data_IF_077023315968
#
_entry.id   IF_077023315968
#
_cell.length_a   1.000
_cell.length_b   1.000
_cell.length_c   1.000
_cell.angle_alpha   90.00
_cell.angle_beta   90.00
_cell.angle_gamma   90.00
#
_symmetry.space_group_name_H-M   'P 1'
#
loop_
_entity.id
_entity.type
_entity.pdbx_description
1 polymer ?
#
# COMPACT_ATOMS: atom_id res chain seq x y z
N UNK A 1 -0.10 -2.39 14.96
CA UNK A 1 -0.82 -2.37 13.58
C UNK A 1 -1.95 -1.95 13.95
N UNK A 2 -2.82 -0.92 12.61
CA UNK A 2 -3.90 -0.58 13.37
C UNK A 2 -4.73 -1.74 12.75
N UNK A 3 -5.60 -1.88 14.71
CA UNK A 3 -7.04 -2.86 14.35
C UNK A 3 -7.35 -3.84 12.76
N UNK A 4 -7.34 -2.47 11.91
CA UNK A 4 -7.52 -2.98 10.04
C UNK A 4 -7.07 -4.08 9.61
N UNK A 5 -5.52 -3.88 10.09
CA UNK A 5 -4.36 -4.82 9.17
C UNK A 5 -4.30 -6.39 9.46
N UNK A 6 -4.59 -6.32 10.97
CA UNK A 6 -4.27 -7.53 11.89
C UNK A 6 -5.07 -8.91 11.43
N UNK A 7 -6.46 -8.38 10.80
CA UNK A 7 -7.34 -10.05 10.32
C UNK A 7 -7.46 -9.34 8.64
N UNK A 8 -6.41 -8.59 7.85
CA UNK A 8 -6.82 -8.45 6.49
C UNK A 8 -5.60 -9.06 5.46
N UNK A 9 -5.39 -10.65 5.29
CA UNK A 9 -4.55 -11.08 4.13
C UNK A 9 -3.89 -10.50 3.18
N UNK A 10 -5.24 -9.88 2.67
CA UNK A 10 -4.56 -9.00 1.33
C UNK A 10 -4.01 -7.92 1.73
N UNK A 11 -4.66 -7.15 3.02
CA UNK A 11 -3.55 -5.71 3.19
C UNK A 11 -2.26 -6.13 3.63
N UNK A 12 -2.25 -7.24 4.36
CA UNK A 12 -0.59 -8.21 4.66
C UNK A 12 0.14 -9.10 3.61
N UNK A 13 -0.16 -8.77 2.67
CA UNK A 13 0.62 -9.39 1.31
C UNK A 13 0.40 -8.13 0.58
N UNK A 14 0.10 -6.76 0.22
CA UNK A 14 0.02 -5.85 -0.56
C UNK A 14 1.25 -5.14 0.34
N UNK A 15 1.45 -5.46 1.78
CA UNK A 15 2.19 -4.38 2.71
C UNK A 15 3.84 -4.92 2.63
N UNK A 16 3.54 -6.31 2.38
CA UNK A 16 5.12 -7.15 2.21
C UNK A 16 5.64 -7.09 0.78
N UNK A 17 4.35 -7.08 -0.75
CA UNK A 17 5.09 -7.07 -1.81
C UNK A 17 5.86 -4.86 -1.93
N UNK A 18 5.07 -4.10 -1.20
CA UNK A 18 4.66 -3.17 -1.72
C UNK A 18 6.08 -2.21 -0.92
N UNK A 19 6.94 -1.40 -1.27
CA UNK A 19 8.00 -0.62 -0.99
C UNK A 19 7.60 0.32 0.30
N UNK A 20 6.54 0.53 0.81
CA UNK A 20 6.30 0.85 1.58
C UNK A 20 6.25 -0.14 3.28
N UNK A 21 7.25 0.08 3.77
CA UNK A 21 7.26 -0.71 5.03
C UNK A 21 5.96 -0.55 6.15
N UNK A 22 5.61 -1.89 6.87
CA UNK A 22 5.06 -1.24 7.97
C UNK A 22 4.51 -0.38 8.75
N UNK A 23 5.96 -0.06 9.16
CA UNK A 23 6.06 1.54 10.39
C UNK A 23 5.79 2.61 9.33
N UNK A 24 6.51 2.51 8.11
CA UNK A 24 5.82 3.99 7.02
C UNK A 24 4.07 4.11 6.91
N UNK A 25 3.78 2.95 6.27
CA UNK A 25 2.14 3.08 6.56
C UNK A 25 1.27 3.14 8.05
N UNK A 26 1.89 2.63 8.83
CA UNK A 26 1.20 3.08 10.22
C UNK A 26 1.48 4.69 10.25
N UNK A 27 2.88 5.09 10.28
CA UNK A 27 2.71 6.47 10.37
C UNK A 27 1.73 7.41 9.54
N UNK A 28 1.85 6.78 8.17
CA UNK A 28 0.55 7.90 7.23
C UNK A 28 -0.52 7.34 7.59
N UNK A 29 -1.12 6.60 8.21
CA UNK A 29 -3.00 6.56 8.84
C UNK A 29 -2.50 6.99 10.06
N UNK A 30 -2.04 6.73 10.76
CA UNK A 30 -2.07 8.33 11.85
C UNK A 30 -2.04 9.88 11.49
N UNK A 31 -1.20 9.62 10.64
CA UNK A 31 -1.26 11.47 9.74
C UNK A 31 -2.68 11.42 8.90
N UNK A 32 -3.64 10.61 8.94
CA UNK A 32 -4.83 11.12 8.48
C UNK A 32 -6.45 10.47 9.12
N UNK A 33 -5.61 10.00 10.49
CA UNK A 33 -6.73 9.18 11.50
C UNK A 33 -7.28 10.69 12.35
N UNK A 34 -7.01 11.99 11.37
CA UNK A 34 -7.37 13.58 12.26
C UNK A 34 -6.44 13.63 13.29
N UNK A 35 -5.30 13.38 13.97
CA UNK A 35 -4.46 13.73 14.96
C UNK A 35 -3.78 15.29 13.94
N UNK A 36 -4.15 16.11 14.72
CA UNK A 36 -3.83 17.62 14.38
C UNK A 36 -2.18 17.60 14.95
N UNK A 37 -1.84 17.09 15.37
CA UNK A 37 -0.18 17.05 15.67
C UNK A 37 0.86 16.13 15.57
N UNK A 38 1.97 15.97 15.03
CA UNK A 38 2.84 15.34 14.57
C UNK A 38 3.50 14.46 15.98
N UNK A 39 3.42 15.12 17.07
CA UNK A 39 3.82 14.86 18.28
C UNK A 39 2.61 13.65 18.57
N UNK A 40 1.52 13.65 18.68
CA UNK A 40 0.21 12.84 19.39
C UNK A 40 0.70 11.47 18.13
N UNK A 41 0.54 11.53 16.97
CA UNK A 41 1.04 11.06 16.02
C UNK A 41 2.01 9.79 16.32
N UNK A 42 3.11 10.79 17.11
CA UNK A 42 4.85 9.81 17.42
C UNK A 42 4.54 9.17 18.83
N UNK A 43 3.39 9.17 19.41
CA UNK A 43 3.24 9.17 21.03
C UNK A 43 2.09 7.64 20.42
N UNK A 44 1.33 7.81 19.18
CA UNK A 44 0.48 6.53 19.39
C UNK A 44 0.83 5.52 18.39
N UNK A 45 1.98 5.77 17.75
CA UNK A 45 2.50 4.70 17.10
C UNK A 45 2.98 3.41 17.30
N UNK A 46 2.06 2.52 16.59
CA UNK A 46 2.05 1.03 17.36
C UNK A 46 2.91 0.41 17.72
N UNK A 47 3.95 0.24 17.08
CA UNK A 47 4.94 -0.85 17.60
C UNK A 47 5.61 0.01 18.91
N UNK A 48 5.91 1.38 18.88
CA UNK A 48 6.26 1.78 20.00
C UNK A 48 6.14 3.61 20.14
N UNK A 49 6.50 4.33 20.62
CA UNK A 49 6.57 5.74 20.84
C UNK A 49 7.53 6.35 20.28
N UNK A 50 7.71 6.88 19.55
CA UNK A 50 8.73 7.88 19.02
C UNK A 50 8.92 9.31 19.01
N UNK A 51 10.61 10.18 18.81
CA UNK A 51 10.37 11.13 19.09
C UNK A 51 9.05 12.08 17.66
N UNK A 52 8.87 12.88 17.93
CA UNK A 52 8.38 14.34 16.73
C UNK A 52 9.18 13.60 14.97
N UNK A 53 10.59 14.17 15.52
CA UNK A 53 11.59 14.07 14.42
C UNK A 53 11.84 12.54 13.73
N UNK A 54 11.71 11.41 14.41
CA UNK A 54 11.61 9.96 14.13
C UNK A 54 10.29 9.90 13.33
N UNK A 55 9.53 10.12 13.57
CA UNK A 55 7.83 9.81 13.17
C UNK A 55 8.14 10.74 11.59
N UNK A 56 8.42 12.07 11.87
CA UNK A 56 8.28 13.03 10.26
C UNK A 56 9.31 12.30 9.42
N UNK A 57 10.12 11.92 9.82
CA UNK A 57 11.24 11.17 9.24
C UNK A 57 10.41 10.08 7.98
N UNK A 58 9.89 9.11 9.11
CA UNK A 58 9.28 8.19 8.38
C UNK A 58 8.08 8.45 7.78
N UNK A 59 6.96 9.37 8.29
CA UNK A 59 6.09 9.83 7.32
C UNK A 59 6.54 10.29 5.73
N UNK A 60 7.83 11.55 5.91
CA UNK A 60 8.42 11.47 4.52
C UNK A 60 8.80 10.27 3.65
N UNK A 61 9.32 9.83 4.38
CA UNK A 61 10.06 8.60 3.54
C UNK A 61 8.96 7.56 2.65
N UNK A 62 7.79 7.38 3.52
CA UNK A 62 6.48 6.61 3.19
C UNK A 62 5.81 7.38 2.09
N UNK A 63 5.82 8.78 1.60
CA UNK A 63 5.58 9.26 0.56
C UNK A 63 6.04 9.59 -0.04
N UNK A 64 7.85 9.58 0.13
CA UNK A 64 8.80 9.41 -1.16
C UNK A 64 8.61 8.23 -2.02
N UNK A 65 8.62 7.09 -1.08
CA UNK A 65 8.24 5.67 -1.52
C UNK A 65 7.42 5.55 -2.22
N UNK A 66 6.27 6.08 -1.68
CA UNK A 66 4.78 5.94 -2.56
C UNK A 66 5.32 6.80 -3.99
N UNK A 67 5.46 7.82 -4.16
CA UNK A 67 5.78 8.58 -5.16
C UNK A 67 6.50 8.02 -6.26
N UNK A 68 7.73 7.31 -5.87
CA UNK A 68 9.39 6.94 -6.61
C UNK A 68 8.36 5.77 -7.24
N UNK A 69 7.17 4.92 -6.74
CA UNK A 69 6.26 3.58 -6.55
C UNK A 69 5.99 4.20 -8.80
N UNK A 70 5.34 5.09 -8.40
CA UNK A 70 4.86 5.79 -9.18
C UNK A 70 5.47 5.90 -10.72
N UNK A 71 6.88 6.78 -10.53
CA UNK A 71 7.54 6.75 -11.43
C UNK A 71 8.36 5.79 -11.92
N UNK A 72 8.54 4.43 -11.01
CA UNK A 72 8.86 3.54 -11.72
C UNK A 72 8.09 2.28 -12.53
N UNK A 73 6.60 2.80 -12.44
CA UNK A 73 5.87 1.97 -13.32
C UNK A 73 6.01 2.46 -14.34
N UNK A 74 5.38 3.86 -14.52
CA UNK A 74 5.63 4.60 -15.49
C UNK A 74 7.00 4.65 -16.45
N UNK A 75 8.12 4.64 -16.12
CA UNK A 75 9.50 4.45 -16.90
C UNK A 75 9.19 3.30 -17.38
N UNK A 76 8.91 1.79 -16.64
CA UNK A 76 9.29 0.68 -17.29
C UNK A 76 8.27 0.93 -18.02
N UNK A 77 7.12 1.16 -18.16
CA UNK A 77 5.95 1.19 -19.33
C UNK A 77 6.49 1.98 -20.34
N UNK A 78 6.91 3.46 -20.22
CA UNK A 78 7.75 4.29 -21.01
C UNK A 78 8.83 3.37 -21.75
N UNK A 79 9.69 2.80 -21.27
CA UNK A 79 10.83 1.82 -21.69
C UNK A 79 10.38 0.65 -22.69
N UNK A 80 9.13 0.19 -22.83
CA UNK A 80 9.15 -0.71 -22.88
C UNK A 80 8.70 -2.09 -22.30
N UNK A 81 9.31 -1.45 -21.35
CA UNK A 81 9.41 -3.22 -20.21
C UNK A 81 8.14 -3.46 -19.89
N UNK A 82 7.24 -3.01 -19.81
CA UNK A 82 5.77 -3.37 -19.44
C UNK A 82 4.92 -3.74 -20.69
N UNK A 83 3.91 -4.74 -20.99
CA UNK A 83 2.96 -4.92 -21.48
C UNK A 83 2.07 -3.54 -21.86
N UNK A 84 1.90 -3.06 -23.14
CA UNK A 84 1.16 -2.24 -23.03
C UNK A 84 -0.47 -2.00 -22.54
N UNK A 85 -0.92 -3.05 -22.13
CA UNK A 85 -1.89 -3.05 -21.51
C UNK A 85 -2.01 -2.92 -20.22
N UNK A 86 -0.89 -2.82 -19.20
CA UNK A 86 -0.45 -3.46 -18.00
C UNK A 86 -1.12 -2.03 -17.02
N UNK A 87 -1.12 -1.21 -17.52
CA UNK A 87 -2.22 0.23 -16.71
C UNK A 87 -3.58 -0.13 -16.90
N UNK A 88 -4.41 -0.54 -17.80
CA UNK A 88 -5.44 -0.85 -17.56
C UNK A 88 -5.88 -2.21 -16.59
N UNK A 89 -4.92 -3.30 -16.73
CA UNK A 89 -4.99 -3.93 -15.81
C UNK A 89 -4.49 -3.89 -14.44
N UNK A 90 -3.56 -2.81 -14.50
CA UNK A 90 -3.66 -2.21 -13.10
C UNK A 90 -4.66 -1.27 -12.17
N UNK A 91 -5.46 -0.87 -13.23
CA UNK A 91 -6.40 0.30 -13.04
C UNK A 91 -7.78 -1.13 -12.79
N UNK A 92 -8.21 -1.98 -13.24
CA UNK A 92 -8.88 -2.85 -13.25
C UNK A 92 -8.76 -3.78 -11.79
N UNK A 93 -7.36 -4.24 -11.38
CA UNK A 93 -7.16 -4.35 -10.02
C UNK A 93 -7.20 -3.59 -8.96
N UNK A 94 -7.45 -2.88 -9.10
CA UNK A 94 -7.64 -1.27 -8.64
C UNK A 94 -8.89 -1.20 -8.08
N UNK A 95 -9.61 -1.49 -8.94
CA UNK A 95 -10.84 -1.38 -8.76
C UNK A 95 -11.76 -2.24 -7.80
N UNK A 96 -11.56 -3.78 -8.28
CA UNK A 96 -11.23 -5.10 -7.30
C UNK A 96 -10.77 -5.09 -5.92
N UNK A 97 -9.68 -4.57 -5.23
CA UNK A 97 -9.34 -4.21 -4.66
C UNK A 97 -10.45 -3.73 -3.89
N UNK A 98 -10.65 -2.35 -4.12
CA UNK A 98 -11.46 -1.27 -3.45
C UNK A 98 -13.03 -2.40 -3.12
N UNK A 99 -13.33 -3.10 -4.13
CA UNK A 99 -15.10 -3.54 -3.75
C UNK A 99 -14.72 -4.52 -3.09
N UNK A 100 -13.31 -5.48 -2.79
CA UNK A 100 -12.93 -6.27 -1.80
C UNK A 100 -13.11 -5.78 -0.47
N UNK A 101 -12.72 -4.54 -0.57
CA UNK A 101 -12.78 -3.76 1.01
C UNK A 101 -13.55 -3.18 1.53
N UNK A 102 -14.84 -3.78 0.75
CA UNK A 102 -15.52 -2.07 1.43
C UNK A 102 -16.48 -3.60 1.35
N UNK A 103 -16.46 -4.74 1.29
CA UNK A 103 -17.46 -5.74 1.24
C UNK A 103 -18.65 -5.89 0.75
N UNK A 104 -18.33 -5.23 -0.52
CA UNK A 104 -19.53 -5.49 -1.71
C UNK A 104 -19.09 -6.80 -2.62
N UNK A 105 -18.26 -7.51 -1.98
CA UNK A 105 -18.02 -8.73 -2.92
C UNK A 105 -17.23 -9.85 -1.84
N UNK A 106 -17.62 -11.27 -1.84
CA UNK A 106 -17.53 -12.20 -0.99
C UNK A 106 -16.21 -12.83 -1.22
N UNK A 107 -15.52 -13.65 0.29
CA UNK A 107 -14.38 -13.69 0.73
C UNK A 107 -13.35 -14.58 -0.68
N UNK A 108 -14.48 -15.33 -1.15
CA UNK A 108 -13.82 -15.99 -2.23
C UNK A 108 -13.15 -15.22 -3.60
N UNK A 109 -13.75 -14.45 -3.24
CA UNK A 109 -12.98 -12.96 -4.60
C UNK A 109 -11.30 -12.69 -4.29
N UNK A 110 -10.96 -12.72 -2.74
CA UNK A 110 -9.70 -12.80 -2.29
C UNK A 110 -8.70 -13.32 -3.28
N UNK A 111 -8.71 -14.65 -2.80
CA UNK A 111 -8.06 -15.63 -3.89
C UNK A 111 -7.79 -15.62 -5.58
N UNK A 112 -9.27 -15.03 -5.81
CA UNK A 112 -8.93 -14.94 -7.43
C UNK A 112 -8.41 -13.46 -7.52
N UNK A 113 -8.53 -12.11 -6.75
CA UNK A 113 -7.55 -11.26 -6.70
C UNK A 113 -6.11 -11.15 -6.74
N UNK A 114 -5.70 -12.09 -5.78
CA UNK A 114 -4.13 -12.83 -5.28
C UNK A 114 -4.35 -13.33 -6.60
N UNK A 115 -4.82 -14.84 -7.65
CA UNK A 115 -4.12 -14.77 -8.84
C UNK A 115 -4.03 -13.93 -10.11
N UNK A 116 -4.82 -13.22 -9.63
CA UNK A 116 -5.01 -12.15 -10.92
C UNK A 116 -3.37 -11.07 -10.94
N UNK A 117 -3.24 -11.02 -9.21
CA UNK A 117 -2.17 -10.32 -9.14
C UNK A 117 -0.99 -10.53 -9.21
N UNK A 118 -0.41 -12.39 -9.03
CA UNK A 118 0.36 -12.84 -9.09
C UNK A 118 0.58 -13.41 -11.01
N UNK A 119 -0.57 -12.99 -11.48
CA UNK A 119 -0.30 -13.79 -13.24
C UNK A 119 -0.19 -12.33 -13.57
N UNK A 120 -0.54 -11.35 -13.61
CA UNK A 120 -0.18 -9.91 -13.96
C UNK A 120 1.12 -9.39 -13.37
N UNK A 121 2.02 -9.97 -12.09
CA UNK A 121 3.50 -9.75 -11.88
C UNK A 121 4.28 -10.30 -12.55
N UNK A 122 3.58 -12.13 -13.28
CA UNK A 122 4.07 -13.30 -13.75
C UNK A 122 4.75 -12.62 -15.56
N UNK A 123 3.70 -12.03 -15.65
CA UNK A 123 4.02 -11.42 -17.11
C UNK A 123 4.94 -9.85 -17.36
N UNK A 124 5.66 -9.75 -16.36
CA UNK A 124 6.85 -8.70 -15.96
C UNK A 124 7.99 -9.46 -15.77
N UNK A 125 8.27 -10.71 -15.60
CA UNK A 125 9.54 -11.38 -14.96
C UNK A 125 9.61 -12.45 -16.32
#
# INVERSE_FOLDING_TARGET
MSKELQDDPLGLFLIRESRISRVQLDSWLLSKSGIRAISEGASMRDDKPVSKGSFSRTLHQARENAHKAIYDVLLLQYLGLLPSDMLERLVEIGNTLVMLRTGEVGHERLVEARDVLERTMSSVS
#
